data_IF_850596994383
#
_entry.id   IF_850596994383
#
_cell.length_a   1.000
_cell.length_b   1.000
_cell.length_c   1.000
_cell.angle_alpha   90.00
_cell.angle_beta   90.00
_cell.angle_gamma   90.00
#
_symmetry.space_group_name_H-M   'P 1'
#
loop_
_entity.id
_entity.type
_entity.pdbx_description
1 polymer ?
#
# COMPACT_ATOMS: atom_id res chain seq x y z
N UNK A 1 -10.88 -7.45 -2.79
CA UNK A 1 -9.85 -7.45 -3.87
C UNK A 1 -10.46 -6.48 -4.96
N UNK A 2 -11.88 -6.56 -5.21
CA UNK A 2 -11.72 -5.79 -6.57
C UNK A 2 -12.00 -3.81 -6.47
N UNK A 3 -11.85 -3.55 -5.25
CA UNK A 3 -11.64 -1.92 -5.15
C UNK A 3 -10.64 -1.23 -5.56
N UNK A 4 -9.60 -1.97 -5.26
CA UNK A 4 -8.35 -0.91 -5.92
C UNK A 4 -7.89 -0.99 -7.31
N UNK A 5 -8.36 -2.05 -7.82
CA UNK A 5 -8.84 -2.46 -9.34
C UNK A 5 -9.48 -1.38 -10.17
N UNK A 6 -11.04 -1.05 -9.23
CA UNK A 6 -12.19 -1.04 -9.68
C UNK A 6 -11.57 0.93 -9.55
N UNK A 7 -11.19 1.39 -8.35
CA UNK A 7 -10.44 2.62 -8.50
C UNK A 7 -9.54 3.38 -9.57
N UNK A 8 -8.56 2.26 -9.47
CA UNK A 8 -7.40 2.00 -10.40
C UNK A 8 -7.94 2.55 -11.59
N UNK A 9 -9.04 1.48 -12.40
CA UNK A 9 -9.64 2.06 -13.72
C UNK A 9 -10.60 3.56 -13.66
N UNK A 10 -11.29 3.53 -12.67
CA UNK A 10 -12.16 5.01 -12.90
C UNK A 10 -11.01 5.88 -12.87
N UNK A 11 -10.00 6.17 -12.05
CA UNK A 11 -8.80 7.14 -12.08
C UNK A 11 -7.98 7.23 -13.77
N UNK A 12 -8.16 6.64 -14.24
CA UNK A 12 -6.98 5.81 -15.64
C UNK A 12 -5.77 5.90 -15.16
N UNK A 13 -5.61 5.00 -14.20
CA UNK A 13 -4.25 4.77 -13.77
C UNK A 13 -4.08 2.98 -13.60
N UNK A 14 -2.94 3.18 -13.70
CA UNK A 14 -2.14 1.82 -13.36
C UNK A 14 -1.36 1.17 -12.21
N UNK A 15 -1.10 0.55 -11.53
CA UNK A 15 -0.53 0.25 -10.35
C UNK A 15 0.63 -0.43 -10.89
N UNK A 16 1.46 -0.10 -10.50
CA UNK A 16 3.07 -1.27 -10.68
C UNK A 16 3.22 -1.75 -9.00
N UNK A 17 2.85 -2.88 -9.09
CA UNK A 17 2.95 -3.32 -7.04
C UNK A 17 4.68 -3.55 -7.42
N UNK A 18 5.51 -3.33 -5.98
CA UNK A 18 6.32 -3.15 -5.73
C UNK A 18 6.60 -4.41 -4.39
N UNK A 19 5.54 -4.29 -3.72
CA UNK A 19 5.86 -5.13 -2.60
C UNK A 19 4.27 -5.46 -2.37
N UNK A 20 4.07 -6.38 -1.42
CA UNK A 20 2.55 -6.96 -1.45
C UNK A 20 3.04 -8.36 0.18
N UNK A 21 2.61 -9.37 0.13
CA UNK A 21 3.29 -10.31 1.25
C UNK A 21 4.36 -10.11 1.17
N UNK A 22 4.79 -9.96 2.12
CA UNK A 22 5.98 -9.82 3.19
C UNK A 22 6.22 -10.98 4.10
N UNK A 23 7.26 -12.08 3.80
CA UNK A 23 7.85 -12.97 4.86
C UNK A 23 8.29 -12.72 6.45
N UNK A 24 8.07 -12.76 7.74
CA UNK A 24 8.89 -11.61 8.90
C UNK A 24 10.16 -12.01 8.61
N UNK A 25 11.05 -12.92 8.03
CA UNK A 25 12.07 -12.66 8.30
C UNK A 25 13.20 -12.46 7.15
N UNK A 26 12.11 -11.56 5.95
CA UNK A 26 12.54 -11.16 4.48
C UNK A 26 13.19 -9.68 4.80
N UNK A 27 14.06 -9.90 4.58
CA UNK A 27 15.61 -8.40 4.93
C UNK A 27 14.87 -7.82 3.77
N UNK A 28 14.48 -6.40 4.46
CA UNK A 28 14.52 -4.98 3.77
C UNK A 28 15.46 -4.66 3.46
N UNK A 29 15.66 -4.50 2.38
CA UNK A 29 17.35 -3.95 1.73
C UNK A 29 17.16 -2.49 1.26
N UNK A 30 16.13 -2.25 1.17
CA UNK A 30 15.82 -0.31 0.86
C UNK A 30 14.36 0.24 1.62
N UNK A 31 14.47 -0.07 3.14
CA UNK A 31 13.43 0.43 4.16
C UNK A 31 14.09 1.79 4.13
N UNK A 32 12.96 2.53 3.60
CA UNK A 32 13.43 3.90 3.96
C UNK A 32 12.43 4.51 5.24
N UNK A 33 11.68 3.59 6.30
CA UNK A 33 11.59 3.66 7.46
C UNK A 33 11.74 2.35 8.15
N UNK A 34 12.17 2.25 9.49
CA UNK A 34 12.15 0.59 10.18
C UNK A 34 11.00 0.14 10.44
N UNK A 35 11.01 -1.12 9.86
CA UNK A 35 9.61 -2.01 9.91
C UNK A 35 9.02 -2.08 11.13
N UNK A 36 7.44 -1.90 11.13
CA UNK A 36 6.86 -2.40 12.09
C UNK A 36 6.70 -3.53 12.45
N UNK A 37 6.44 -3.98 13.60
CA UNK A 37 6.55 -5.51 14.31
C UNK A 37 5.35 -5.91 13.68
N UNK A 38 4.10 -4.87 13.72
CA UNK A 38 3.15 -5.35 13.42
C UNK A 38 2.57 -4.53 11.77
N UNK A 39 3.43 -5.02 10.87
CA UNK A 39 2.83 -4.65 9.79
C UNK A 39 2.04 -5.65 8.57
N UNK A 40 1.40 -4.89 8.15
CA UNK A 40 -0.01 -5.29 7.28
C UNK A 40 0.76 -5.95 6.16
N UNK A 41 1.91 -5.77 5.72
CA UNK A 41 2.73 -6.97 4.67
C UNK A 41 2.75 -7.95 5.32
N UNK A 42 2.91 -8.32 6.29
CA UNK A 42 3.36 -9.51 7.06
C UNK A 42 1.87 -10.82 6.93
N UNK A 43 0.68 -10.02 6.62
CA UNK A 43 -0.32 -11.38 6.82
C UNK A 43 -0.70 -10.78 5.52
N UNK A 44 -0.40 -9.72 4.65
CA UNK A 44 -0.95 -9.43 3.16
C UNK A 44 -2.03 -8.95 2.79
N UNK A 45 -2.31 -7.84 3.90
CA UNK A 45 -2.92 -6.67 3.98
C UNK A 45 -2.25 -5.36 3.59
N UNK A 46 -1.33 -5.64 3.02
CA UNK A 46 -1.10 -4.05 3.07
C UNK A 46 -0.14 -4.00 0.75
N UNK A 47 -0.12 -3.05 0.49
CA UNK A 47 1.07 -3.34 -0.87
C UNK A 47 1.62 -1.94 -0.82
N UNK A 48 2.63 -2.01 -1.28
CA UNK A 48 3.85 -0.79 -1.63
C UNK A 48 3.29 -0.95 -3.31
N UNK A 49 3.30 0.77 -3.87
CA UNK A 49 3.43 0.56 -5.47
C UNK A 49 3.76 1.89 -6.03
N UNK A 50 4.03 1.92 -7.35
CA UNK A 50 4.32 3.04 -7.85
C UNK A 50 2.53 3.05 -9.20
N UNK A 51 2.85 4.56 -9.08
CA UNK A 51 0.75 4.89 -9.81
C UNK A 51 2.20 5.21 -11.42
N UNK A 52 1.04 4.50 -12.63
CA UNK A 52 1.85 5.15 -14.03
C UNK A 52 0.29 5.85 -14.49
N UNK A 53 0.44 6.55 -14.86
CA UNK A 53 -0.82 7.77 -15.38
C UNK A 53 -0.63 8.52 -16.32
N UNK A 54 -1.92 8.73 -17.16
CA UNK A 54 -1.57 10.00 -18.72
C UNK A 54 -0.82 8.87 -19.72
N UNK A 55 -1.61 9.66 -20.95
CA UNK A 55 -1.18 9.02 -22.02
C UNK A 55 0.23 8.61 -22.44
N UNK A 56 1.41 9.13 -21.75
CA UNK A 56 2.91 8.91 -22.10
C UNK A 56 2.94 8.06 -20.84
N UNK A 57 2.27 7.34 -19.99
CA UNK A 57 2.44 6.15 -19.23
C UNK A 57 3.58 6.38 -18.12
N UNK A 58 3.74 7.72 -17.72
CA UNK A 58 4.20 8.23 -16.75
C UNK A 58 4.36 7.85 -15.65
N UNK A 59 5.42 7.25 -14.73
CA UNK A 59 5.53 6.51 -13.51
C UNK A 59 5.81 7.84 -12.72
N UNK A 60 4.81 7.54 -11.35
CA UNK A 60 4.57 8.62 -10.21
C UNK A 60 5.34 7.31 -9.19
N UNK A 61 6.52 7.58 -8.59
CA UNK A 61 6.91 6.67 -7.85
C UNK A 61 7.49 7.78 -6.14
N UNK A 62 8.06 7.05 -5.04
CA UNK A 62 7.70 7.61 -4.02
C UNK A 62 7.93 9.09 -3.90
N UNK A 63 9.12 10.13 -4.51
CA UNK A 63 8.55 11.27 -4.70
C UNK A 63 8.02 11.85 -5.19
N UNK A 64 6.87 11.75 -6.16
CA UNK A 64 5.97 11.82 -6.79
C UNK A 64 4.75 11.62 -5.40
N UNK A 65 4.45 10.76 -5.40
CA UNK A 65 3.58 10.47 -4.05
C UNK A 65 3.63 11.24 -3.38
N UNK A 66 5.01 11.08 -2.75
CA UNK A 66 5.06 12.41 -1.49
C UNK A 66 4.88 14.03 -1.65
N UNK A 67 4.81 14.02 -2.75
CA UNK A 67 4.80 15.56 -3.47
C UNK A 67 3.47 15.79 -3.78
N UNK A 68 2.89 16.85 -4.88
CA UNK A 68 2.09 17.47 -5.40
C UNK A 68 1.54 16.32 -6.20
N UNK A 69 0.15 15.72 -6.43
CA UNK A 69 -0.04 14.49 -7.16
C UNK A 69 -0.63 15.04 -8.07
N UNK A 70 -0.36 14.52 -9.68
CA UNK A 70 -0.90 14.66 -10.60
C UNK A 70 -2.43 14.54 -10.71
N UNK A 71 -3.34 15.01 -11.50
CA UNK A 71 -4.83 14.59 -11.36
C UNK A 71 -5.38 13.56 -10.95
N UNK A 72 -5.26 12.77 -12.13
CA UNK A 72 -5.32 11.12 -11.63
C UNK A 72 -4.77 10.50 -11.03
N UNK A 73 -3.34 10.82 -10.40
CA UNK A 73 -2.69 9.68 -9.05
C UNK A 73 -3.49 10.67 -8.03
N UNK A 74 -3.73 11.83 -7.73
CA UNK A 74 -4.98 12.53 -6.73
C UNK A 74 -6.01 11.68 -6.44
N UNK A 75 -6.64 11.53 -7.67
CA UNK A 75 -7.89 10.54 -8.00
C UNK A 75 -7.96 9.12 -7.23
N UNK A 76 -6.91 8.40 -8.05
CA UNK A 76 -6.52 7.30 -7.35
C UNK A 76 -6.49 7.51 -5.52
N UNK A 77 -5.46 8.40 -4.97
CA UNK A 77 -5.58 8.51 -3.52
C UNK A 77 -6.69 8.76 -2.97
N UNK A 78 -7.54 9.97 -3.56
CA UNK A 78 -8.68 10.23 -2.85
C UNK A 78 -9.77 8.81 -2.66
N UNK A 79 -10.43 8.51 -3.60
CA UNK A 79 -11.01 7.27 -3.61
C UNK A 79 -10.87 6.22 -2.97
N UNK A 80 -9.45 5.24 -2.94
CA UNK A 80 -8.88 4.44 -1.92
C UNK A 80 -9.29 4.56 -0.87
N UNK A 81 -8.65 6.07 -0.13
CA UNK A 81 -9.14 6.58 1.30
C UNK A 81 -10.78 7.01 1.31
N UNK A 82 -11.54 7.06 0.47
CA UNK A 82 -13.05 7.10 0.55
C UNK A 82 -13.86 5.68 0.53
N UNK A 83 -13.47 4.86 0.02
CA UNK A 83 -13.59 3.37 0.38
C UNK A 83 -12.84 2.87 1.52
N UNK A 84 -12.14 3.22 2.38
CA UNK A 84 -11.93 2.94 3.71
C UNK A 84 -10.51 2.56 3.74
N UNK A 85 -9.95 2.52 2.93
CA UNK A 85 -8.45 2.24 2.81
C UNK A 85 -7.42 3.42 3.52
N UNK A 86 -6.87 3.00 3.95
CA UNK A 86 -5.48 3.96 4.25
C UNK A 86 -4.06 4.32 3.44
N UNK A 87 -3.82 5.55 3.25
CA UNK A 87 -2.28 5.92 2.27
C UNK A 87 -1.61 6.42 3.43
N UNK A 88 -0.42 5.62 3.18
CA UNK A 88 0.73 5.68 3.93
C UNK A 88 1.30 7.47 3.48
N UNK A 89 1.10 8.36 2.57
CA UNK A 89 1.15 9.45 2.77
C UNK A 89 0.64 10.35 3.60
N UNK A 90 -0.91 9.88 4.40
CA UNK A 90 -1.36 10.51 5.71
C UNK A 90 -0.42 10.38 7.10
N UNK A 91 0.25 9.45 7.01
CA UNK A 91 0.91 8.60 8.01
C UNK A 91 1.97 9.59 9.11
N UNK A 92 1.59 10.10 10.18
CA UNK A 92 2.84 10.56 11.10
C UNK A 92 4.49 10.13 10.54
N UNK A 93 4.64 9.26 9.86
CA UNK A 93 5.90 9.34 9.52
C UNK A 93 5.56 8.55 7.53
N UNK A 94 5.39 9.25 7.18
CA UNK A 94 4.99 9.31 5.99
C UNK A 94 5.76 7.87 5.12
N UNK A 95 5.07 7.54 4.45
CA UNK A 95 5.20 6.45 3.55
C UNK A 95 4.24 5.92 2.17
N UNK A 96 4.72 7.01 1.09
CA UNK A 96 3.58 7.85 0.54
C UNK A 96 3.39 6.47 -1.06
N UNK A 97 4.39 5.30 -0.39
CA UNK A 97 3.85 3.86 -1.67
C UNK A 97 3.17 3.01 -0.89
N UNK A 98 2.72 3.42 0.35
CA UNK A 98 2.03 1.93 1.21
C UNK A 98 0.42 2.30 1.10
N UNK A 99 0.00 1.26 0.97
CA UNK A 99 -1.72 1.11 0.72
C UNK A 99 -2.24 0.05 1.96
N UNK A 100 -2.88 0.25 2.80
CA UNK A 100 -3.35 -1.11 3.45
C UNK A 100 -5.35 -0.61 3.92
N UNK A 101 -5.61 -1.62 4.96
CA UNK A 101 -6.87 -1.74 4.82
C UNK A 101 -6.96 -1.78 6.91
N UNK A 102 -5.71 -0.65 7.39
CA UNK A 102 -5.86 -0.86 9.02
C UNK A 102 -6.42 -2.42 9.48
N UNK A 103 -6.28 -3.37 8.64
CA UNK A 103 -6.48 -5.08 9.81
C UNK A 103 -5.65 -4.77 10.92
N UNK A 104 -3.72 -4.42 10.86
CA UNK A 104 -3.16 -4.74 12.42
C UNK A 104 -3.76 -4.17 13.60
N UNK A 105 -4.88 -2.81 13.34
CA UNK A 105 -5.92 -2.40 14.74
C UNK A 105 -6.21 -3.03 15.49
N UNK A 106 -6.41 -4.16 15.29
CA UNK A 106 -7.03 -5.40 16.17
C UNK A 106 -5.96 -6.35 16.33
N UNK A 107 -5.50 -6.25 17.60
CA UNK A 107 -4.26 -6.89 17.83
C UNK A 107 -4.49 -8.57 17.80
N UNK A 108 -5.63 -8.71 18.46
CA UNK A 108 -5.69 -10.25 18.74
C UNK A 108 -6.03 -11.15 17.23
N UNK A 109 -7.21 -10.40 16.64
CA UNK A 109 -7.11 -10.76 15.02
C UNK A 109 -5.94 -11.03 14.46
N UNK A 110 -5.09 -9.77 14.34
CA UNK A 110 -3.84 -9.62 13.67
C UNK A 110 -2.94 -10.50 14.33
N UNK A 111 -2.88 -11.57 15.67
CA UNK A 111 -1.96 -12.38 15.80
C UNK A 111 -2.28 -13.19 15.51
N UNK A 112 -3.66 -13.96 15.80
CA UNK A 112 -4.79 -15.12 15.00
C UNK A 112 -4.29 -15.19 13.20
N UNK A 113 -4.27 -14.59 12.70
CA UNK A 113 -4.13 -14.42 11.28
C UNK A 113 -2.44 -14.57 11.02
N UNK A 114 -1.81 -14.08 11.67
CA UNK A 114 0.08 -14.16 11.15
C UNK A 114 -0.06 -15.28 11.83
N UNK A 115 -0.45 -15.95 12.89
CA UNK A 115 0.02 -17.54 13.15
C UNK A 115 -0.35 -18.23 12.30
N UNK A 116 -2.00 -17.97 11.59
CA UNK A 116 -1.90 -19.08 11.01
C UNK A 116 -1.71 -19.00 9.09
N UNK A 117 -0.55 -17.63 8.69
CA UNK A 117 -0.29 -17.19 7.70
C UNK A 117 1.17 -18.34 7.92
N UNK A 118 1.52 -18.23 9.02
CA UNK A 118 3.44 -18.92 9.18
C UNK A 118 3.52 -19.67 9.09
N UNK A 119 2.32 -20.84 9.68
CA UNK A 119 1.74 -21.96 9.43
C UNK A 119 1.79 -22.82 8.24
N UNK A 120 1.69 -21.96 7.72
CA UNK A 120 1.40 -22.34 5.95
C UNK A 120 2.72 -21.64 4.67
N UNK A 121 3.63 -21.35 5.32
CA UNK A 121 4.83 -21.25 5.03
C UNK A 121 6.05 -21.37 5.03
#
# INVERSE_FOLDING_TARGET
MDTICTVAARCNVKLYITSSYRRPDSTILDAIVPPADMSNHKIGHAIDMNVVYGESYTLCNSKCLGGEQPTDVKCFIDEIKSEGLRWGGDFSTTDPVHIDDEYNRNMDNYKELYAKIQEEC
#
